data_IF_717620184406
#
_entry.id   IF_717620184406
#
_cell.length_a   1.000
_cell.length_b   1.000
_cell.length_c   1.000
_cell.angle_alpha   90.00
_cell.angle_beta   90.00
_cell.angle_gamma   90.00
#
_symmetry.space_group_name_H-M   'P 1'
#
loop_
_entity.id
_entity.type
_entity.pdbx_description
1 polymer ?
#
# COMPACT_ATOMS: atom_id res chain seq x y z
N UNK A 1 -7.81 13.80 -1.19
CA UNK A 1 -7.24 12.86 -1.04
C UNK A 1 -6.45 12.25 -2.80
N UNK A 2 -4.95 12.41 -3.17
CA UNK A 2 -4.98 11.97 -4.20
C UNK A 2 -3.70 11.04 -4.25
N UNK A 3 -4.00 9.74 -4.11
CA UNK A 3 -2.85 8.90 -4.35
C UNK A 3 -3.39 7.50 -5.34
N UNK A 4 -3.64 7.88 -6.80
CA UNK A 4 -4.49 7.98 -7.56
C UNK A 4 -5.44 7.94 -7.35
N UNK A 5 -6.43 8.85 -6.52
CA UNK A 5 -7.68 9.05 -6.17
C UNK A 5 -8.28 7.42 -5.07
N UNK A 6 -6.79 7.89 -3.98
CA UNK A 6 -6.57 6.20 -3.36
C UNK A 6 -6.70 4.69 -3.86
N UNK A 7 -6.35 4.62 -5.41
CA UNK A 7 -6.36 3.64 -5.85
C UNK A 7 -8.37 3.26 -6.36
N UNK A 8 -8.47 4.71 -7.17
CA UNK A 8 -9.60 4.39 -7.05
C UNK A 8 -11.01 4.09 -6.17
N UNK A 9 -10.65 4.40 -4.69
CA UNK A 9 -11.41 4.00 -3.82
C UNK A 9 -11.15 2.62 -3.39
N UNK A 10 -9.80 2.43 -3.30
CA UNK A 10 -9.27 0.91 -2.70
C UNK A 10 -9.29 -0.50 -3.63
N UNK A 11 -9.53 -0.33 -4.79
CA UNK A 11 -9.31 -0.68 -6.04
C UNK A 11 -10.57 -1.73 -6.70
N UNK A 12 -10.72 -1.54 -7.60
CA UNK A 12 -10.67 -2.15 -9.28
C UNK A 12 -10.01 -1.45 -10.16
N UNK A 13 -9.19 -1.35 -11.12
CA UNK A 13 -8.89 -1.26 -12.26
C UNK A 13 -8.62 -2.04 -13.43
N UNK A 14 -9.15 -2.56 -14.95
CA UNK A 14 -8.74 -3.36 -15.97
C UNK A 14 -7.99 -1.98 -16.63
N UNK A 15 -7.66 -1.19 -16.58
CA UNK A 15 -6.68 -0.25 -17.87
C UNK A 15 -6.09 0.41 -16.86
N UNK A 16 -4.24 0.04 -16.73
CA UNK A 16 -2.98 1.33 -16.82
C UNK A 16 -3.19 1.10 -18.81
N UNK A 17 -4.15 1.57 -20.07
CA UNK A 17 -4.12 1.08 -21.37
C UNK A 17 -4.30 2.72 -21.43
N UNK A 18 -2.89 3.76 -21.52
CA UNK A 18 -2.76 5.03 -21.66
C UNK A 18 -2.66 6.05 -21.02
N UNK A 19 -1.77 6.19 -20.03
CA UNK A 19 -1.52 7.40 -18.97
C UNK A 19 -1.43 8.68 -19.90
N UNK A 20 -1.65 9.08 -21.33
CA UNK A 20 -1.97 9.99 -22.31
C UNK A 20 -2.87 9.74 -22.79
N UNK A 21 -4.10 11.12 -22.79
CA UNK A 21 -4.87 11.05 -23.97
C UNK A 21 -4.00 11.93 -25.47
N UNK A 22 -3.46 11.56 -26.36
CA UNK A 22 -2.94 12.28 -27.31
C UNK A 22 -3.81 13.34 -28.26
N UNK A 23 -5.16 13.09 -27.63
CA UNK A 23 -6.36 13.83 -28.31
C UNK A 23 -6.71 15.27 -27.70
N UNK A 24 -6.32 15.21 -26.45
CA UNK A 24 -6.67 16.56 -25.24
C UNK A 24 -5.34 17.36 -24.65
N UNK A 25 -5.19 18.86 -25.43
CA UNK A 25 -4.06 19.19 -25.29
C UNK A 25 -4.51 20.07 -23.44
N UNK A 26 -4.98 19.19 -22.56
CA UNK A 26 -5.12 20.01 -20.99
C UNK A 26 -4.35 18.20 -20.45
N UNK A 27 -3.03 18.62 -19.80
CA UNK A 27 -2.97 18.13 -18.82
C UNK A 27 -3.76 18.23 -17.33
N UNK A 28 -3.81 16.55 -16.74
CA UNK A 28 -4.80 16.36 -15.56
C UNK A 28 -3.83 17.61 -14.50
N UNK A 29 -4.29 17.53 -13.02
CA UNK A 29 -3.61 18.01 -12.35
C UNK A 29 -2.44 17.87 -11.79
N UNK A 30 -1.50 18.83 -11.80
CA UNK A 30 0.18 18.30 -12.11
C UNK A 30 0.27 17.97 -11.01
N UNK A 31 1.06 16.48 -10.91
CA UNK A 31 2.60 16.25 -10.31
C UNK A 31 3.27 16.63 -9.65
N UNK A 32 2.36 17.33 -8.39
CA UNK A 32 3.01 18.12 -7.31
C UNK A 32 2.55 17.10 -5.93
N UNK A 33 2.76 16.53 -5.14
CA UNK A 33 4.04 16.34 -4.46
C UNK A 33 3.93 14.95 -4.06
N UNK A 34 5.03 13.70 -3.96
CA UNK A 34 5.66 12.94 -3.07
C UNK A 34 6.62 14.10 -2.00
N UNK A 35 5.57 14.79 -1.40
CA UNK A 35 6.08 15.55 -0.48
C UNK A 35 5.89 14.58 1.16
N UNK A 36 7.32 13.70 1.50
CA UNK A 36 6.62 13.57 2.57
C UNK A 36 7.23 15.01 3.78
N UNK A 37 6.54 15.63 4.49
CA UNK A 37 6.68 16.32 5.58
C UNK A 37 5.93 16.77 5.81
N UNK A 38 4.39 17.13 6.62
CA UNK A 38 4.24 17.89 7.11
C UNK A 38 4.37 16.25 8.47
N UNK A 39 4.25 17.15 9.41
CA UNK A 39 4.62 16.46 11.15
C UNK A 39 4.29 15.68 11.39
N UNK A 40 2.58 15.50 11.08
CA UNK A 40 1.35 14.95 11.14
C UNK A 40 1.64 13.50 10.60
N UNK A 41 1.47 13.25 8.96
CA UNK A 41 2.25 11.71 8.85
C UNK A 41 3.31 11.22 8.83
N UNK A 42 4.08 11.88 9.26
CA UNK A 42 5.61 11.15 10.16
C UNK A 42 4.92 10.47 11.19
N UNK A 43 4.11 11.28 12.09
CA UNK A 43 3.38 10.95 13.06
C UNK A 43 2.62 9.47 13.15
N UNK A 44 1.53 9.34 11.85
CA UNK A 44 0.96 8.64 11.40
C UNK A 44 1.35 7.19 11.34
N UNK A 45 2.61 7.69 10.49
CA UNK A 45 3.35 6.68 9.96
C UNK A 45 4.63 5.58 11.36
N UNK A 46 5.08 6.52 12.26
CA UNK A 46 5.56 5.91 13.20
C UNK A 46 4.58 5.07 13.81
N UNK A 47 3.01 5.40 14.33
CA UNK A 47 2.16 4.95 15.04
C UNK A 47 1.59 3.75 14.12
N UNK A 48 1.63 3.57 12.86
CA UNK A 48 1.27 2.33 12.21
C UNK A 48 2.57 1.05 12.29
N UNK A 49 3.52 2.01 11.84
CA UNK A 49 4.53 0.74 12.18
C UNK A 49 4.70 -0.03 13.19
N UNK A 50 4.41 0.89 14.54
CA UNK A 50 4.68 0.32 16.16
C UNK A 50 3.48 -0.45 16.03
N UNK A 51 2.03 -0.44 15.52
CA UNK A 51 0.99 -1.03 15.21
C UNK A 51 0.89 -2.31 14.38
N UNK A 52 1.73 -2.29 13.29
CA UNK A 52 1.90 -3.24 12.73
C UNK A 52 2.95 -3.99 13.45
N UNK A 53 4.20 -3.99 14.04
CA UNK A 53 5.14 -4.59 14.67
C UNK A 53 4.44 -5.75 15.35
N UNK A 54 3.49 -4.42 16.45
CA UNK A 54 2.90 -5.38 18.03
C UNK A 54 1.62 -6.58 17.35
N UNK A 55 1.28 -6.56 16.31
CA UNK A 55 -0.15 -6.93 16.03
C UNK A 55 0.62 -7.98 14.70
N UNK A 56 1.03 -8.07 14.23
CA UNK A 56 2.00 -9.17 12.84
C UNK A 56 2.99 -9.77 13.52
N UNK A 57 4.18 -9.46 14.70
CA UNK A 57 5.48 -10.08 14.30
C UNK A 57 5.25 -11.49 14.62
N UNK A 58 4.35 -11.95 15.56
CA UNK A 58 4.30 -13.11 15.95
C UNK A 58 3.75 -14.42 15.05
N UNK A 59 3.12 -13.62 14.55
CA UNK A 59 2.28 -14.31 13.08
C UNK A 59 3.29 -14.45 11.48
N UNK A 60 4.26 -13.69 11.64
CA UNK A 60 5.43 -13.14 10.58
C UNK A 60 5.55 -15.28 9.44
N UNK A 61 5.22 -15.65 10.35
CA UNK A 61 5.37 -17.16 9.04
C UNK A 61 4.23 -17.56 8.34
N UNK A 62 3.24 -17.82 9.24
CA UNK A 62 1.97 -17.49 8.47
C UNK A 62 1.63 -16.52 7.82
N UNK A 63 1.62 -15.35 8.15
CA UNK A 63 1.45 -14.33 7.30
C UNK A 63 1.73 -14.38 5.84
N UNK A 64 3.10 -14.28 5.80
CA UNK A 64 3.85 -14.75 5.12
C UNK A 64 2.93 -15.56 3.70
N UNK A 65 3.20 -16.65 4.64
CA UNK A 65 1.95 -18.16 3.54
C UNK A 65 1.20 -17.69 3.53
N UNK A 66 0.32 -16.64 3.80
CA UNK A 66 -1.29 -16.02 3.27
C UNK A 66 -0.78 -15.08 1.77
N UNK A 67 0.31 -14.43 2.41
CA UNK A 67 0.47 -13.29 1.33
C UNK A 67 1.19 -14.52 -0.37
N UNK A 68 2.17 -15.40 0.21
CA UNK A 68 1.65 -16.01 -1.21
C UNK A 68 0.98 -16.96 -1.57
N UNK A 69 -0.39 -17.68 -0.74
CA UNK A 69 -1.81 -18.02 -1.32
C UNK A 69 -2.07 -17.09 -2.16
N UNK A 70 -1.92 -15.46 -1.62
CA UNK A 70 -2.72 -14.69 -2.46
C UNK A 70 -1.72 -14.04 -4.07
N UNK A 71 -0.62 -14.56 -4.33
CA UNK A 71 0.38 -14.18 -5.23
C UNK A 71 0.57 -15.82 -5.78
N UNK A 72 -0.28 -16.20 -7.05
CA UNK A 72 -0.01 -17.20 -7.75
C UNK A 72 1.06 -17.12 -8.53
N UNK A 73 0.98 -16.01 -9.49
CA UNK A 73 2.24 -16.15 -10.12
C UNK A 73 3.68 -16.12 -9.46
N UNK A 74 3.52 -16.22 -7.87
CA UNK A 74 4.72 -15.93 -6.94
C UNK A 74 6.00 -14.73 -7.36
N UNK A 75 5.14 -13.44 -7.52
CA UNK A 75 6.14 -12.32 -8.50
C UNK A 75 6.48 -11.36 -7.38
N UNK A 76 6.19 -11.70 -6.31
CA UNK A 76 6.87 -11.23 -5.13
C UNK A 76 5.36 -10.09 -4.74
N UNK A 77 4.55 -9.74 -4.70
CA UNK A 77 3.62 -8.51 -4.61
C UNK A 77 2.08 -8.88 -4.75
N UNK A 78 1.14 -8.27 -4.09
CA UNK A 78 -0.13 -8.32 -4.14
C UNK A 78 -1.12 -7.13 -4.42
N UNK A 79 -2.10 -7.09 -5.14
CA UNK A 79 -2.83 -6.13 -5.48
C UNK A 79 -3.80 -5.17 -4.12
N UNK A 80 -3.45 -3.89 -3.79
CA UNK A 80 -3.63 -3.22 -2.56
C UNK A 80 -4.83 -3.38 -1.70
N UNK A 81 -5.72 -3.87 -2.95
CA UNK A 81 -7.23 -4.51 -2.18
C UNK A 81 -7.05 -5.85 -1.35
N UNK A 82 -6.04 -7.05 -1.96
CA UNK A 82 -5.84 -8.46 -1.06
C UNK A 82 -4.70 -7.59 0.19
N UNK A 83 -4.07 -6.70 -0.16
CA UNK A 83 -3.35 -6.34 1.14
C UNK A 83 -4.44 -5.48 2.35
N UNK A 84 -5.17 -5.09 1.94
CA UNK A 84 -6.35 -4.43 3.07
C UNK A 84 -6.78 -5.86 3.67
N UNK A 85 -7.31 -6.58 3.07
CA UNK A 85 -8.51 -8.18 3.26
C UNK A 85 -7.42 -8.65 4.12
N UNK A 86 -6.00 -8.77 4.09
CA UNK A 86 -4.70 -9.62 4.71
C UNK A 86 -4.77 -8.66 5.90
N UNK A 87 -4.79 -7.87 5.77
CA UNK A 87 -4.57 -7.01 7.18
C UNK A 87 -5.81 -6.98 7.89
N UNK A 88 -6.88 -7.17 7.42
CA UNK A 88 -7.62 -7.70 8.31
C UNK A 88 -8.24 -8.73 8.97
N UNK A 89 -7.92 -9.94 8.01
CA UNK A 89 -8.03 -10.62 8.66
C UNK A 89 -6.95 -11.49 9.84
N UNK A 90 -5.97 -10.25 9.86
CA UNK A 90 -5.22 -10.89 11.05
C UNK A 90 -5.47 -9.60 12.06
N UNK A 91 -6.56 -9.31 12.15
CA UNK A 91 -6.81 -8.41 13.17
C UNK A 91 -6.57 -7.38 13.16
N UNK A 92 -5.74 -6.77 11.82
CA UNK A 92 -4.77 -5.43 12.06
C UNK A 92 -5.52 -4.34 11.30
N UNK A 93 -6.96 -4.29 11.04
CA UNK A 93 -7.37 -3.16 10.31
C UNK A 93 -6.36 -1.55 10.32
N UNK A 94 -6.67 -0.75 9.60
CA UNK A 94 -6.11 0.81 9.18
C UNK A 94 -7.33 1.08 9.11
N UNK A 95 -7.22 2.82 9.52
CA UNK A 95 -8.62 3.50 9.19
C UNK A 95 -7.94 4.13 7.98
N UNK A 96 -8.43 4.87 6.86
CA UNK A 96 -8.18 5.68 6.02
C UNK A 96 -6.93 6.21 5.62
N UNK A 97 -6.86 6.97 6.65
CA UNK A 97 -5.53 7.98 6.70
C UNK A 97 -4.23 6.97 6.99
N UNK A 98 -4.04 6.12 7.68
CA UNK A 98 -3.24 5.63 8.44
C UNK A 98 -3.31 4.47 7.42
N UNK A 99 -4.22 3.64 6.67
CA UNK A 99 -3.79 2.55 5.25
C UNK A 99 -3.26 3.42 4.16
N UNK A 100 -3.74 4.98 3.92
CA UNK A 100 -3.39 6.05 2.85
C UNK A 100 -1.68 6.40 3.42
N UNK A 101 -1.63 6.65 4.71
CA UNK A 101 -0.11 7.16 4.74
C UNK A 101 0.87 5.91 4.73
N UNK A 102 0.61 4.64 5.02
CA UNK A 102 1.66 3.73 4.74
C UNK A 102 1.54 3.03 3.20
N UNK A 103 1.14 3.14 2.46
CA UNK A 103 0.91 3.04 1.28
C UNK A 103 1.11 3.72 0.13
N UNK A 104 1.31 4.91 0.77
CA UNK A 104 1.89 6.37 -0.48
C UNK A 104 3.53 5.84 -0.28
N UNK A 105 4.21 5.37 1.30
CA UNK A 105 4.98 5.08 1.11
C UNK A 105 5.52 3.80 0.01
N UNK A 106 4.73 2.46 0.11
CA UNK A 106 5.33 1.13 -0.58
C UNK A 106 5.26 1.28 -1.62
N UNK A 107 3.88 1.83 -2.21
CA UNK A 107 3.12 2.02 -3.68
C UNK A 107 4.33 2.45 -4.40
N UNK A 108 5.43 2.66 -4.69
CA UNK A 108 6.51 4.10 -5.36
C UNK A 108 6.05 4.32 -6.58
N UNK A 109 5.69 3.03 -7.09
CA UNK A 109 5.43 2.99 -8.44
C UNK A 109 3.80 3.53 -9.40
N UNK A 110 3.23 3.52 -7.85
CA UNK A 110 1.30 4.25 -8.18
C UNK A 110 1.15 3.12 -8.73
N UNK A 111 1.43 2.09 -9.11
CA UNK A 111 0.56 0.88 -9.63
C UNK A 111 -0.06 0.12 -9.33
N UNK A 112 -0.74 0.39 -7.79
CA UNK A 112 -1.89 -0.42 -7.59
C UNK A 112 -1.34 -1.98 -6.62
N UNK A 113 0.05 -2.31 -6.92
CA UNK A 113 0.48 -3.35 -5.88
C UNK A 113 1.56 -3.07 -4.99
N UNK A 114 1.69 -4.52 -4.13
CA UNK A 114 2.37 -3.95 -2.62
C UNK A 114 3.29 -5.29 -2.95
N UNK A 115 4.80 -4.72 -2.99
CA UNK A 115 5.78 -5.96 -2.80
C UNK A 115 6.08 -6.00 -1.02
N UNK A 116 4.91 -7.31 -0.92
CA UNK A 116 5.04 -8.14 0.19
C UNK A 116 6.12 -8.06 0.82
N UNK A 117 7.23 -8.51 0.44
CA UNK A 117 8.47 -8.87 0.83
C UNK A 117 8.67 -8.07 1.45
N UNK A 118 8.93 -6.58 0.74
CA UNK A 118 9.80 -5.53 1.41
C UNK A 118 8.93 -5.12 2.49
N UNK A 119 7.39 -5.20 2.30
CA UNK A 119 6.57 -4.60 3.56
C UNK A 119 6.99 -6.21 4.76
N UNK A 120 7.10 -7.02 4.74
CA UNK A 120 7.63 -7.79 5.25
C UNK A 120 8.65 -7.53 6.70
N UNK A 121 9.74 -7.26 5.45
CA UNK A 121 11.05 -6.99 6.67
C UNK A 121 10.91 -5.85 6.84
N UNK A 122 9.95 -5.60 6.76
CA UNK A 122 10.22 -3.19 7.17
C UNK A 122 9.62 -2.90 8.00
N UNK A 123 8.48 -3.38 8.47
CA UNK A 123 7.18 -3.30 9.00
C UNK A 123 7.15 -4.12 10.04
N UNK A 124 7.32 -5.85 9.94
CA UNK A 124 6.58 -6.70 10.65
C UNK A 124 7.94 -7.50 10.88
N UNK A 125 9.32 -7.81 10.55
CA UNK A 125 10.14 -9.05 10.93
C UNK A 125 10.96 -7.76 12.37
N UNK A 126 10.63 -8.23 13.25
CA UNK A 126 11.81 -7.71 14.15
C UNK A 126 13.22 -8.61 14.31
N UNK A 127 14.16 -7.39 14.43
CA UNK A 127 15.47 -7.73 14.24
C UNK A 127 15.57 -8.22 15.64
#
# INVERSE_FOLDING_TARGET
MNYIRFLKHHAPLPELIGLVDESNKNPLPTIHEKSPRSTSDRSILNQVCNKLRRKLSDSYKQLRRTFKQRDPTNCGSVPVKAFKEILHQYKCPLNDEEFYTLTSQIDTKMDGTIDYNYFLQQYVKNN
#
